data_IF_833964118521
#
_entry.id   IF_833964118521
#
_cell.length_a   1.000
_cell.length_b   1.000
_cell.length_c   1.000
_cell.angle_alpha   90.00
_cell.angle_beta   90.00
_cell.angle_gamma   90.00
#
_symmetry.space_group_name_H-M   'P 1'
#
loop_
_entity.id
_entity.type
_entity.pdbx_description
1 polymer ?
#
# COMPACT_ATOMS: atom_id res chain seq x y z
N UNK A 1 10.51 3.02 -0.72
CA UNK A 1 10.65 1.42 -0.96
C UNK A 1 11.18 1.30 -2.20
N UNK A 2 11.99 0.19 -1.99
CA UNK A 2 12.73 -0.61 -3.47
C UNK A 2 11.71 -1.30 -3.87
N UNK A 3 11.95 -1.34 -5.43
CA UNK A 3 10.53 -2.10 -6.21
C UNK A 3 10.71 -3.36 -5.94
N UNK A 4 9.81 -3.76 -6.45
CA UNK A 4 9.48 -5.42 -5.85
C UNK A 4 10.50 -6.48 -6.80
N UNK A 5 11.09 -7.42 -6.12
CA UNK A 5 11.79 -8.29 -6.81
C UNK A 5 11.79 -10.25 -5.85
N UNK A 6 10.55 -10.43 -5.72
CA UNK A 6 10.29 -11.91 -5.07
C UNK A 6 9.83 -12.40 -6.47
N UNK A 7 10.83 -13.95 -6.22
CA UNK A 7 10.41 -14.87 -7.15
C UNK A 7 9.57 -15.74 -5.72
N UNK A 8 8.38 -16.71 -6.41
CA UNK A 8 7.61 -17.61 -5.62
C UNK A 8 6.75 -16.91 -4.18
N UNK A 9 5.43 -17.74 -3.94
CA UNK A 9 4.70 -17.20 -3.35
C UNK A 9 4.99 -16.42 -2.32
N UNK A 10 5.59 -17.22 -1.21
CA UNK A 10 5.98 -17.12 0.22
C UNK A 10 7.19 -15.75 -0.10
N UNK A 11 7.57 -15.49 -1.05
CA UNK A 11 8.42 -14.16 -1.22
C UNK A 11 7.98 -12.45 -1.83
N UNK A 12 6.55 -13.39 -2.37
CA UNK A 12 6.09 -12.19 -2.83
C UNK A 12 5.04 -12.22 -1.76
N UNK A 13 4.30 -12.39 -1.37
CA UNK A 13 3.56 -12.18 0.32
C UNK A 13 4.67 -11.64 1.62
N UNK A 14 6.25 -12.16 1.74
CA UNK A 14 6.35 -11.34 2.72
C UNK A 14 7.13 -9.80 2.16
N UNK A 15 7.38 -9.50 0.93
CA UNK A 15 7.67 -8.56 0.57
C UNK A 15 6.30 -7.45 0.34
N UNK A 16 5.24 -8.07 0.29
CA UNK A 16 3.77 -7.55 0.44
C UNK A 16 3.46 -7.02 1.54
N UNK A 17 4.19 -7.96 2.73
CA UNK A 17 4.10 -7.85 3.98
C UNK A 17 4.93 -6.12 4.68
N UNK A 18 6.64 -6.14 4.34
CA UNK A 18 7.35 -5.13 4.18
C UNK A 18 6.72 -4.19 3.77
N UNK A 19 5.68 -3.71 2.41
CA UNK A 19 5.14 -2.88 2.03
C UNK A 19 4.06 -2.09 2.87
N UNK A 20 3.08 -3.02 3.78
CA UNK A 20 2.32 -2.94 4.43
C UNK A 20 2.75 -2.08 6.08
N UNK A 21 3.89 -2.57 6.24
CA UNK A 21 4.45 -2.31 7.55
C UNK A 21 5.33 -0.52 7.34
N UNK A 22 5.46 -0.17 6.13
CA UNK A 22 5.91 1.38 5.39
C UNK A 22 4.58 1.96 5.27
N UNK A 23 3.73 1.73 4.85
CA UNK A 23 2.13 2.27 4.46
C UNK A 23 1.63 2.61 6.16
N UNK A 24 1.78 1.61 6.63
CA UNK A 24 1.28 1.83 8.09
C UNK A 24 2.12 2.97 8.75
N UNK A 25 3.45 2.81 9.01
CA UNK A 25 4.23 3.85 9.57
C UNK A 25 4.18 5.20 8.55
N UNK A 26 4.01 5.27 7.41
CA UNK A 26 4.29 6.72 6.30
C UNK A 26 2.48 7.30 6.97
N UNK A 27 1.30 6.67 6.83
CA UNK A 27 0.02 7.04 7.45
C UNK A 27 0.09 7.90 8.96
N UNK A 28 1.02 7.95 9.68
CA UNK A 28 1.08 8.45 10.67
C UNK A 28 1.68 10.50 10.34
N UNK A 29 2.84 10.83 9.69
CA UNK A 29 2.60 12.00 9.19
C UNK A 29 1.81 12.41 8.19
N UNK A 30 1.39 11.36 7.11
CA UNK A 30 -0.13 11.61 6.82
C UNK A 30 -0.97 12.43 7.08
N UNK A 31 -1.58 11.81 8.59
CA UNK A 31 -2.08 11.93 9.31
C UNK A 31 -2.43 13.39 9.67
N UNK A 32 -1.07 13.80 10.21
CA UNK A 32 -0.78 15.17 11.30
C UNK A 32 -0.89 16.51 10.21
N UNK A 33 -0.68 16.44 8.82
CA UNK A 33 -0.59 17.54 8.15
C UNK A 33 -2.23 17.53 7.58
N UNK A 34 -3.08 16.41 7.94
CA UNK A 34 -4.86 16.68 7.13
C UNK A 34 -5.49 17.04 8.55
N UNK A 35 -6.77 17.76 7.66
CA UNK A 35 -7.79 17.57 8.25
C UNK A 35 -9.39 17.36 7.99
N UNK A 36 -10.57 17.09 9.11
CA UNK A 36 -11.80 17.11 8.67
C UNK A 36 -11.86 15.63 7.77
N UNK A 37 -12.59 15.63 6.79
CA UNK A 37 -12.46 14.25 6.19
C UNK A 37 -11.31 13.73 5.74
N UNK A 38 -10.34 14.70 5.44
CA UNK A 38 -9.20 13.77 4.67
C UNK A 38 -8.53 13.29 5.88
N UNK A 39 -8.41 13.82 7.12
CA UNK A 39 -7.72 13.07 8.72
C UNK A 39 -8.65 11.96 8.77
N UNK A 40 -10.14 11.35 9.14
CA UNK A 40 -10.63 10.22 9.02
C UNK A 40 -10.46 9.49 7.97
N UNK A 41 -10.09 9.83 6.41
CA UNK A 41 -9.74 9.34 5.39
C UNK A 41 -8.02 7.98 5.66
N UNK A 42 -7.64 9.22 5.83
CA UNK A 42 -6.04 8.54 6.35
C UNK A 42 -6.50 7.84 7.80
N UNK A 43 -7.03 8.22 8.22
CA UNK A 43 -6.92 6.75 9.76
C UNK A 43 -7.81 5.31 9.23
N UNK A 44 -8.66 5.70 8.13
CA UNK A 44 -9.59 4.58 8.18
C UNK A 44 -8.72 3.57 7.01
N UNK A 45 -7.70 4.63 5.98
CA UNK A 45 -6.37 4.30 5.26
C UNK A 45 -5.64 3.33 6.17
N UNK A 46 -5.46 4.02 7.44
CA UNK A 46 -4.31 3.18 8.23
C UNK A 46 -4.23 1.82 8.69
N UNK A 47 -5.84 1.85 9.22
CA UNK A 47 -6.39 0.80 9.84
C UNK A 47 -7.04 -0.27 8.74
N UNK A 48 -6.96 -0.04 7.82
CA UNK A 48 -7.02 -0.86 6.63
C UNK A 48 -5.60 -1.60 6.00
N UNK A 49 -4.54 -1.08 6.45
CA UNK A 49 -3.15 -1.49 6.22
C UNK A 49 -2.59 -2.36 7.26
N UNK A 50 -3.24 -2.07 8.17
CA UNK A 50 -3.21 -2.59 9.48
C UNK A 50 -3.93 -4.04 10.23
N UNK A 51 -4.93 -4.01 9.46
CA UNK A 51 -5.91 -5.46 9.05
C UNK A 51 -4.89 -5.79 8.25
N UNK A 52 -4.64 -5.42 7.07
CA UNK A 52 -3.87 -6.07 5.89
C UNK A 52 -2.44 -7.03 6.52
N UNK A 53 -1.97 -6.46 7.46
CA UNK A 53 -0.32 -6.62 7.58
C UNK A 53 -0.99 -7.72 8.82
N UNK A 54 -1.51 -7.82 9.58
CA UNK A 54 -1.95 -9.17 10.37
C UNK A 54 -3.02 -10.16 9.71
N UNK A 55 -3.31 -9.94 8.94
CA UNK A 55 -3.56 -11.02 7.66
C UNK A 55 -1.99 -12.00 7.49
N UNK A 56 -1.67 -10.84 6.97
CA UNK A 56 -0.11 -11.16 6.09
C UNK A 56 0.50 -12.16 7.10
N UNK A 57 0.81 -11.21 8.46
CA UNK A 57 1.42 -12.17 9.74
C UNK A 57 1.16 -13.66 10.09
N UNK A 58 -0.36 -13.63 9.80
CA UNK A 58 -0.96 -14.76 10.35
C UNK A 58 -0.91 -15.99 8.92
N UNK A 59 -0.96 -15.28 8.16
CA UNK A 59 -0.93 -16.59 7.04
C UNK A 59 0.63 -16.97 6.98
N UNK A 60 1.81 -15.89 6.87
CA UNK A 60 3.44 -16.76 6.61
C UNK A 60 3.78 -17.19 8.18
N UNK A 61 3.20 -17.20 9.00
CA UNK A 61 3.20 -17.73 10.28
C UNK A 61 2.61 -19.32 9.97
N UNK A 62 1.12 -19.66 9.46
CA UNK A 62 0.70 -20.49 9.78
C UNK A 62 1.01 -21.61 8.06
N UNK A 63 1.63 -20.90 7.34
CA UNK A 63 2.19 -21.47 5.90
C UNK A 63 3.47 -21.62 5.91
N UNK A 64 3.93 -21.98 7.17
CA UNK A 64 6.03 -21.71 7.41
C UNK A 64 6.51 -21.02 6.54
N UNK A 65 6.02 -20.14 6.36
CA UNK A 65 7.07 -19.06 5.41
C UNK A 65 7.72 -18.26 6.84
N UNK A 66 8.76 -17.40 6.10
CA UNK A 66 9.17 -16.59 7.51
C UNK A 66 8.54 -14.72 6.91
N UNK A 67 8.18 -14.56 8.24
CA UNK A 67 7.70 -13.53 8.38
C UNK A 67 8.63 -12.45 8.52
N UNK A 68 9.23 -11.59 7.56
CA UNK A 68 9.68 -10.59 7.54
C UNK A 68 10.02 -9.41 8.82
N UNK A 69 10.94 -8.89 9.61
CA UNK A 69 10.78 -8.27 10.73
C UNK A 69 10.38 -6.27 10.35
N UNK A 70 9.64 -6.07 11.15
CA UNK A 70 9.22 -4.51 11.00
C UNK A 70 10.57 -3.65 11.04
N UNK A 71 10.67 -2.53 10.54
CA UNK A 71 11.94 -1.72 11.11
C UNK A 71 11.29 -0.04 12.05
N UNK A 72 12.33 0.04 12.60
CA UNK A 72 12.16 0.98 13.48
C UNK A 72 11.20 2.95 12.70
N UNK A 73 11.76 2.38 11.26
CA UNK A 73 11.35 3.72 10.41
C UNK A 73 11.70 3.40 9.14
N UNK A 74 11.19 4.64 8.53
CA UNK A 74 10.85 4.60 6.95
C UNK A 74 11.02 5.49 6.40
N UNK A 75 12.31 5.67 5.07
CA UNK A 75 12.61 7.05 4.55
C UNK A 75 11.53 7.32 3.74
N UNK A 76 11.35 7.95 3.80
CA UNK A 76 10.16 8.89 2.93
C UNK A 76 11.13 9.34 1.82
N UNK A 77 10.23 9.41 0.86
CA UNK A 77 10.61 9.57 -0.73
C UNK A 77 11.06 11.42 -0.76
N UNK A 78 10.26 11.89 0.22
CA UNK A 78 10.28 12.98 0.15
C UNK A 78 9.55 13.93 1.34
N UNK A 79 10.10 15.36 1.97
CA UNK A 79 9.63 15.73 2.82
C UNK A 79 7.96 15.80 2.95
N UNK A 80 7.50 15.77 4.31
CA UNK A 80 5.76 16.20 4.13
C UNK A 80 5.98 17.23 5.42
N UNK A 81 5.49 18.78 4.92
CA UNK A 81 5.81 19.82 5.92
C UNK A 81 4.24 20.16 5.95
N UNK A 82 3.23 19.86 5.02
CA UNK A 82 2.38 20.79 4.93
C UNK A 82 1.00 19.65 4.30
N UNK A 83 -0.10 19.71 3.95
CA UNK A 83 -1.31 19.49 3.38
C UNK A 83 -1.10 18.77 1.85
N UNK A 84 -0.13 19.24 1.15
CA UNK A 84 0.26 19.10 -0.36
C UNK A 84 0.83 17.73 -0.64
N UNK A 85 2.18 18.18 -0.04
CA UNK A 85 2.92 16.85 0.41
C UNK A 85 2.39 15.81 0.98
N UNK A 86 1.45 15.91 1.89
CA UNK A 86 0.97 14.39 2.84
C UNK A 86 -0.13 13.74 1.91
N UNK A 87 -0.74 14.33 0.97
CA UNK A 87 -1.78 13.96 0.19
C UNK A 87 -1.11 13.18 -1.07
N UNK A 88 0.21 14.00 -1.81
CA UNK A 88 1.00 13.72 -2.37
C UNK A 88 1.48 12.38 -2.20
N UNK A 89 2.02 12.27 -0.92
CA UNK A 89 2.26 11.00 0.04
C UNK A 89 1.57 9.69 -0.23
N UNK A 90 0.09 10.27 0.64
CA UNK A 90 -0.66 9.40 0.25
C UNK A 90 -0.83 8.79 -0.88
N UNK A 91 -0.98 9.14 -2.31
CA UNK A 91 -0.93 8.60 -3.64
C UNK A 91 0.15 7.68 -3.66
N UNK A 92 1.31 7.79 -3.43
CA UNK A 92 2.47 7.09 -3.52
C UNK A 92 2.43 6.00 -2.81
N UNK A 93 1.63 6.24 -1.47
CA UNK A 93 1.72 4.97 -0.39
C UNK A 93 0.94 3.70 -1.12
N UNK A 94 -0.11 4.23 -1.62
CA UNK A 94 -1.16 3.28 -2.11
C UNK A 94 -0.57 2.94 -3.29
N UNK A 95 -0.49 3.70 -4.54
CA UNK A 95 0.17 3.36 -5.62
C UNK A 95 1.55 2.07 -5.62
N UNK A 96 2.66 2.64 -4.94
CA UNK A 96 3.38 1.63 -3.83
C UNK A 96 3.42 0.13 -3.91
N UNK A 97 2.22 0.27 -2.76
CA UNK A 97 1.44 -1.47 -2.20
C UNK A 97 0.69 -1.60 -2.77
N UNK A 98 -0.02 -0.97 -4.09
CA UNK A 98 -0.37 -1.62 -5.22
C UNK A 98 0.44 -2.17 -5.84
N UNK A 99 1.51 -2.03 -5.89
CA UNK A 99 2.97 -2.75 -7.32
C UNK A 99 3.20 -3.85 -6.16
N UNK A 100 3.45 -4.12 -5.04
CA UNK A 100 3.56 -4.67 -4.68
C UNK A 100 2.32 -6.42 -4.52
N UNK A 101 1.23 -5.55 -4.78
CA UNK A 101 0.48 -6.31 -4.25
C UNK A 101 0.16 -7.07 -6.11
N UNK A 102 0.54 -6.16 -6.86
CA UNK A 102 0.22 -6.53 -8.16
C UNK A 102 1.42 -8.26 -8.29
N UNK A 103 2.86 -8.01 -7.70
CA UNK A 103 3.52 -8.85 -7.86
C UNK A 103 2.74 -10.45 -7.48
N UNK A 104 1.82 -9.94 -6.19
CA UNK A 104 1.69 -11.32 -5.44
C UNK A 104 0.48 -12.21 -6.41
N UNK A 105 -0.36 -11.57 -7.31
CA UNK A 105 -1.16 -12.44 -8.03
C UNK A 105 -0.85 -13.05 -8.99
N UNK A 106 0.30 -13.14 -9.72
CA UNK A 106 1.15 -14.10 -10.59
C UNK A 106 1.52 -15.34 -9.56
N UNK A 107 1.75 -14.95 -8.59
CA UNK A 107 2.50 -15.63 -7.20
C UNK A 107 1.67 -16.92 -7.04
N UNK A 108 0.62 -16.34 -6.81
CA UNK A 108 -0.52 -16.91 -5.96
C UNK A 108 -1.63 -17.75 -6.48
N UNK A 109 -2.34 -18.60 -6.48
CA UNK A 109 -3.65 -19.60 -6.82
C UNK A 109 -4.35 -19.49 -5.80
N UNK A 110 -5.96 -19.75 -6.34
CA UNK A 110 -7.04 -19.92 -6.23
C UNK A 110 -7.61 -18.82 -4.92
N UNK A 111 -8.35 -19.27 -4.20
CA UNK A 111 -8.52 -17.88 -2.84
C UNK A 111 -7.79 -16.98 -2.71
N UNK A 112 -5.99 -17.36 -2.59
CA UNK A 112 -5.36 -16.53 -1.62
C UNK A 112 -4.92 -15.34 -3.19
N UNK A 113 -4.65 -15.89 -4.39
CA UNK A 113 -4.84 -14.75 -5.76
C UNK A 113 -6.11 -13.96 -6.07
N UNK A 114 -7.31 -14.40 -5.25
CA UNK A 114 -8.50 -13.51 -4.92
C UNK A 114 -8.50 -12.44 -4.00
N UNK A 115 -8.06 -12.90 -2.95
CA UNK A 115 -7.66 -11.95 -1.64
C UNK A 115 -6.80 -11.12 -2.69
N UNK A 116 -5.10 -11.60 -3.50
CA UNK A 116 -4.37 -10.57 -3.50
C UNK A 116 -4.88 -9.46 -4.47
N UNK A 117 -5.70 -9.95 -5.66
CA UNK A 117 -6.50 -9.16 -6.49
C UNK A 117 -7.52 -8.31 -5.79
N UNK A 118 -8.14 -8.44 -4.92
CA UNK A 118 -8.85 -7.81 -4.09
C UNK A 118 -8.32 -6.72 -3.05
N UNK A 119 -7.12 -7.18 -2.93
CA UNK A 119 -6.22 -6.17 -1.94
C UNK A 119 -5.68 -4.58 -3.31
N UNK A 120 -4.94 -5.04 -4.13
CA UNK A 120 -4.62 -4.61 -5.39
C UNK A 120 -5.31 -3.37 -5.96
N UNK A 121 -7.18 -4.11 -6.26
CA UNK A 121 -7.79 -2.99 -6.17
C UNK A 121 -8.55 -1.79 -5.39
N UNK A 122 -8.34 -2.50 -3.91
CA UNK A 122 -8.51 -1.91 -2.53
C UNK A 122 -7.24 -0.33 -2.89
N UNK A 123 -6.38 -0.89 -2.98
CA UNK A 123 -5.13 0.10 -3.08
C UNK A 123 -5.73 1.15 -4.16
N UNK A 124 -5.43 0.56 -5.13
CA UNK A 124 -6.16 1.37 -6.69
C UNK A 124 -7.09 2.49 -6.50
N UNK A 125 -7.84 1.60 -5.80
CA UNK A 125 -9.37 2.81 -5.77
C UNK A 125 -9.01 4.02 -4.22
N UNK A 126 -8.10 3.25 -3.28
CA UNK A 126 -7.88 4.64 -2.50
C UNK A 126 -6.66 5.92 -2.54
N UNK A 127 -5.95 5.06 -3.93
CA UNK A 127 -4.87 5.90 -4.88
C UNK A 127 -5.99 7.17 -5.50
N UNK A 128 -6.83 6.68 -5.69
CA UNK A 128 -7.69 7.81 -6.88
C UNK A 128 -8.71 8.25 -6.26
N UNK A 129 -9.33 8.16 -4.45
CA UNK A 129 -9.39 9.20 -3.56
C UNK A 129 -8.52 10.05 -3.00
N UNK A 130 -7.41 9.81 -3.03
CA UNK A 130 -6.25 10.81 -2.67
C UNK A 130 -5.79 11.73 -3.88
N UNK A 131 -5.63 11.45 -5.23
CA UNK A 131 -5.76 12.28 -6.29
C UNK A 131 -7.26 13.11 -6.36
N UNK A 132 -7.72 12.57 -5.93
CA UNK A 132 -9.39 13.46 -6.04
C UNK A 132 -9.23 14.51 -5.14
N UNK A 133 -9.10 14.07 -4.09
CA UNK A 133 -8.97 15.09 -2.64
C UNK A 133 -7.61 15.87 -2.93
N UNK A 134 -6.73 15.40 -3.75
CA UNK A 134 -5.42 16.51 -3.74
C UNK A 134 -5.76 17.43 -5.57
N UNK A 135 -6.70 17.02 -6.11
CA UNK A 135 -7.43 18.01 -6.88
C UNK A 135 -6.21 16.93 -8.17
N UNK A 136 -5.85 16.53 -8.52
CA UNK A 136 -4.50 16.08 -9.36
C UNK A 136 -5.76 15.45 -10.81
N UNK A 137 -5.28 15.74 -11.64
CA UNK A 137 -5.35 15.54 -12.98
C UNK A 137 -4.48 14.69 -14.00
N UNK A 138 -5.03 13.78 -14.57
CA UNK A 138 -5.93 12.72 -14.33
C UNK A 138 -5.82 11.91 -12.91
N UNK A 139 -7.07 11.57 -12.38
CA UNK A 139 -7.59 11.07 -11.62
C UNK A 139 -7.13 9.62 -11.13
N UNK A 140 -7.15 9.05 -12.55
CA UNK A 140 -6.69 7.73 -12.39
C UNK A 140 -5.32 7.27 -13.41
N UNK A 141 -4.45 7.07 -13.22
CA UNK A 141 -3.56 6.27 -14.28
C UNK A 141 -3.86 5.26 -15.25
N UNK A 142 -3.96 5.43 -16.25
CA UNK A 142 -3.79 4.47 -17.12
C UNK A 142 -3.43 2.81 -17.07
N UNK A 143 -3.85 1.98 -17.11
CA UNK A 143 -3.75 0.60 -17.15
C UNK A 143 -2.12 0.14 -17.66
N UNK A 144 -1.55 -0.37 -17.13
CA UNK A 144 -0.19 -0.66 -17.69
C UNK A 144 -0.04 -1.25 -19.38
N UNK A 145 0.10 -0.45 -20.48
CA UNK A 145 0.15 -1.70 -21.63
C UNK A 145 -0.99 -0.62 -22.27
N UNK A 146 -1.67 0.67 -22.05
CA UNK A 146 -2.99 1.37 -22.44
C UNK A 146 -2.02 3.02 -22.89
N UNK A 147 -2.29 3.30 -23.73
CA UNK A 147 -1.24 4.99 -24.21
C UNK A 147 -2.61 5.58 -23.46
N UNK A 148 -2.37 7.03 -22.79
CA UNK A 148 -2.69 7.99 -22.17
C UNK A 148 -3.27 8.60 -22.98
#
# INVERSE_FOLDING_TARGET
MTAPTPSGAPNALGAALTAEYAAVWAYGPIGVRLTGAARRAAREAEAAHRRRRDDLVLRLSTGGGAVPPDRAGYALPFPVTDRASALRLAVEVEERTAAFWRAVVPATTGADRDRALAALVDYALRATRWRRTAGITPSTVPFPGRPA
#
